data_IF_756353101359
#
_entry.id   IF_756353101359
#
_cell.length_a   1.000
_cell.length_b   1.000
_cell.length_c   1.000
_cell.angle_alpha   90.00
_cell.angle_beta   90.00
_cell.angle_gamma   90.00
#
_symmetry.space_group_name_H-M   'P 1'
#
loop_
_entity.id
_entity.type
_entity.pdbx_description
1 polymer ?
#
# COMPACT_ATOMS: atom_id res chain seq x y z
N UNK A 1 -54.04 34.60 22.60
CA UNK A 1 -52.61 35.16 22.34
C UNK A 1 -52.01 35.01 24.50
N UNK A 2 -51.21 35.17 24.85
CA UNK A 2 -50.52 35.07 26.08
C UNK A 2 -50.97 36.47 26.75
N UNK A 3 -50.50 36.47 27.66
CA UNK A 3 -51.35 37.98 28.41
C UNK A 3 -50.67 39.11 27.90
N UNK A 4 -48.94 39.23 27.81
CA UNK A 4 -48.35 40.06 27.80
C UNK A 4 -48.40 40.44 25.93
N UNK A 5 -48.73 39.59 25.09
CA UNK A 5 -48.96 39.70 23.60
C UNK A 5 -50.56 40.91 23.48
N UNK A 6 -51.41 39.67 24.42
CA UNK A 6 -52.27 40.65 24.59
C UNK A 6 -52.72 41.71 25.08
N UNK A 7 -51.96 42.32 26.08
CA UNK A 7 -51.63 43.38 26.81
C UNK A 7 -51.20 44.65 25.82
N UNK A 8 -49.85 43.83 24.91
CA UNK A 8 -49.44 45.29 24.30
C UNK A 8 -50.48 45.43 23.28
N UNK A 9 -50.99 44.91 22.39
CA UNK A 9 -52.32 45.10 21.49
C UNK A 9 -53.42 45.82 22.00
N UNK A 10 -53.86 45.77 23.21
CA UNK A 10 -54.91 46.52 24.19
C UNK A 10 -54.58 47.82 24.65
N UNK A 11 -52.54 48.17 24.97
CA UNK A 11 -52.60 49.92 24.95
C UNK A 11 -52.17 50.36 23.60
N UNK A 12 -52.22 49.66 22.37
CA UNK A 12 -52.44 50.01 21.13
C UNK A 12 -53.81 51.03 20.38
N UNK A 13 -54.63 50.49 21.04
CA UNK A 13 -55.84 49.99 20.69
C UNK A 13 -56.90 50.91 21.50
N UNK A 14 -56.96 52.35 21.96
CA UNK A 14 -57.72 52.72 23.18
C UNK A 14 -59.29 52.69 22.60
N UNK A 15 -59.87 52.04 24.00
CA UNK A 15 -61.10 51.68 24.02
C UNK A 15 -61.47 50.44 23.67
N UNK A 16 -60.28 49.13 23.27
CA UNK A 16 -60.42 48.21 23.62
C UNK A 16 -60.68 47.20 24.74
N UNK A 17 -61.17 46.44 25.08
CA UNK A 17 -61.29 45.60 26.35
C UNK A 17 -60.22 43.83 25.94
N UNK A 18 -59.59 44.08 26.72
CA UNK A 18 -58.56 43.07 27.07
C UNK A 18 -59.70 41.76 28.02
N UNK A 19 -60.25 40.61 27.56
CA UNK A 19 -60.93 39.65 28.12
C UNK A 19 -60.34 37.83 27.95
N UNK A 20 -60.66 36.94 28.86
CA UNK A 20 -60.12 36.38 28.73
C UNK A 20 -61.38 35.00 28.30
N UNK A 21 -60.56 33.90 27.55
CA UNK A 21 -61.64 32.58 27.34
C UNK A 21 -61.35 31.16 28.18
N UNK A 22 -62.84 30.79 28.39
CA UNK A 22 -63.21 29.72 28.85
C UNK A 22 -62.15 28.40 28.90
N UNK A 23 -61.16 28.45 27.63
CA UNK A 23 -59.69 27.92 27.47
C UNK A 23 -58.14 28.35 28.52
N UNK A 24 -58.29 29.54 28.54
CA UNK A 24 -57.56 30.34 29.10
C UNK A 24 -57.09 31.47 28.63
N UNK A 25 -57.46 31.83 27.12
CA UNK A 25 -56.36 32.21 26.71
C UNK A 25 -57.16 33.64 26.48
N UNK A 26 -56.24 34.91 26.33
CA UNK A 26 -56.42 35.91 26.31
C UNK A 26 -56.69 36.47 24.51
N UNK A 27 -57.85 37.47 24.88
CA UNK A 27 -57.79 38.36 23.49
C UNK A 27 -58.74 39.46 23.73
N UNK A 28 -58.65 40.54 22.28
CA UNK A 28 -59.00 41.82 23.08
C UNK A 28 -59.94 42.07 21.65
N UNK A 29 -61.07 43.06 21.96
CA UNK A 29 -61.87 43.16 21.54
C UNK A 29 -62.25 44.84 21.55
N UNK A 30 -62.20 45.37 19.96
CA UNK A 30 -62.12 46.64 20.00
C UNK A 30 -63.92 47.27 20.88
N UNK A 31 -63.91 48.46 20.75
CA UNK A 31 -65.45 49.23 21.40
C UNK A 31 -66.51 48.58 20.70
N UNK A 32 -66.75 48.21 19.06
CA UNK A 32 -67.56 47.52 18.75
C UNK A 32 -67.57 45.92 18.81
N UNK A 33 -66.79 45.51 20.02
CA UNK A 33 -67.01 43.94 20.49
C UNK A 33 -66.39 43.49 19.27
N UNK A 34 -66.00 43.70 18.39
CA UNK A 34 -65.37 43.01 17.10
C UNK A 34 -63.66 42.47 17.66
N UNK A 35 -63.28 41.40 17.48
CA UNK A 35 -61.75 41.16 17.68
C UNK A 35 -60.94 41.89 17.34
N UNK A 36 -59.90 42.59 18.08
CA UNK A 36 -58.79 43.70 17.66
C UNK A 36 -57.35 42.44 17.91
N UNK A 37 -56.56 42.28 17.01
CA UNK A 37 -55.63 41.85 16.21
C UNK A 37 -55.53 40.11 16.47
N UNK A 38 -56.78 39.44 15.93
CA UNK A 38 -57.01 38.36 15.37
C UNK A 38 -55.63 38.10 14.49
N UNK A 39 -54.93 37.87 14.49
CA UNK A 39 -53.20 37.35 13.70
C UNK A 39 -53.66 37.04 12.20
N UNK A 40 -53.76 37.56 11.28
CA UNK A 40 -53.64 37.21 10.07
C UNK A 40 -52.50 36.06 9.70
N UNK A 41 -52.04 35.31 10.63
CA UNK A 41 -50.95 34.21 10.31
C UNK A 41 -50.93 33.44 9.09
N UNK A 42 -51.70 34.04 8.36
CA UNK A 42 -51.79 33.49 6.84
C UNK A 42 -50.87 34.59 5.86
N UNK A 43 -50.70 35.51 6.25
CA UNK A 43 -49.53 36.30 4.93
C UNK A 43 -49.06 35.04 3.63
N UNK A 44 -49.87 35.92 2.28
CA UNK A 44 -49.12 34.20 1.53
C UNK A 44 -47.88 34.55 1.39
N UNK A 45 -46.91 35.32 1.29
CA UNK A 45 -46.10 35.19 1.39
C UNK A 45 -45.10 34.24 2.29
N UNK A 46 -44.78 33.90 3.52
CA UNK A 46 -44.62 33.04 4.24
C UNK A 46 -44.98 31.52 4.21
N UNK A 47 -46.05 31.27 3.56
CA UNK A 47 -46.20 29.78 3.22
C UNK A 47 -45.54 29.85 1.55
N UNK A 48 -45.75 30.79 1.38
CA UNK A 48 -44.58 30.64 -0.94
C UNK A 48 -42.99 30.22 -0.38
N UNK A 49 -42.98 30.95 0.76
CA UNK A 49 -41.35 30.41 1.31
C UNK A 49 -41.11 29.48 1.65
N UNK A 50 -41.78 29.15 2.94
CA UNK A 50 -41.87 27.86 3.52
C UNK A 50 -42.08 26.74 2.60
N UNK A 51 -42.78 26.24 1.59
CA UNK A 51 -42.94 25.76 0.32
C UNK A 51 -41.51 25.61 -0.69
N UNK A 52 -40.83 26.82 -0.75
CA UNK A 52 -39.77 26.74 -1.41
C UNK A 52 -38.77 26.09 -0.75
N UNK A 53 -38.49 26.09 0.57
CA UNK A 53 -37.74 25.95 1.28
C UNK A 53 -38.05 24.10 1.68
N UNK A 54 -39.14 23.64 1.47
CA UNK A 54 -39.02 22.11 1.19
C UNK A 54 -39.15 21.63 0.10
N UNK A 55 -39.36 22.37 -1.28
CA UNK A 55 -39.04 21.71 -2.16
C UNK A 55 -37.11 21.88 -2.64
N UNK A 56 -36.50 22.66 -1.88
CA UNK A 56 -35.04 22.54 -2.08
C UNK A 56 -34.32 21.70 -1.12
N UNK A 57 -35.00 21.81 0.02
CA UNK A 57 -34.59 20.65 0.85
C UNK A 57 -34.62 18.88 0.23
N UNK A 58 -35.90 18.57 -0.01
CA UNK A 58 -36.35 17.33 -1.03
C UNK A 58 -34.92 17.31 -2.07
N UNK A 59 -34.99 18.53 -3.08
CA UNK A 59 -34.04 18.19 -4.09
C UNK A 59 -32.66 17.67 -3.53
N UNK A 60 -31.76 18.20 -2.33
CA UNK A 60 -30.79 18.64 -1.62
C UNK A 60 -30.74 16.82 -1.08
N UNK A 61 -31.91 16.29 -0.49
CA UNK A 61 -32.13 15.20 0.16
C UNK A 61 -31.48 14.11 -1.51
N UNK A 62 -32.47 13.99 -2.50
CA UNK A 62 -32.47 13.57 -3.33
C UNK A 62 -30.79 13.54 -4.06
N UNK A 63 -30.47 14.54 -4.35
CA UNK A 63 -28.79 14.82 -5.03
C UNK A 63 -27.94 14.03 -3.69
N UNK A 64 -27.81 14.57 -1.96
CA UNK A 64 -27.65 13.43 -1.15
C UNK A 64 -27.35 12.01 -1.26
N UNK A 65 -28.67 11.41 -1.92
CA UNK A 65 -28.97 9.83 -1.77
C UNK A 65 -28.07 9.46 -3.49
N UNK A 66 -28.37 10.42 -4.52
CA UNK A 66 -27.78 9.95 -5.67
C UNK A 66 -25.73 10.00 -5.45
N UNK A 67 -25.63 11.13 -4.51
CA UNK A 67 -24.33 10.95 -4.44
C UNK A 67 -23.58 10.08 -3.48
N UNK A 68 -24.22 9.28 -2.50
CA UNK A 68 -23.97 8.14 -1.55
C UNK A 68 -23.80 7.23 -2.29
N UNK A 69 -24.61 6.85 -3.58
CA UNK A 69 -24.88 5.88 -4.57
C UNK A 69 -23.69 5.48 -5.23
N UNK A 70 -23.49 6.70 -5.38
CA UNK A 70 -22.36 6.91 -6.34
C UNK A 70 -20.71 7.12 -5.80
N UNK A 71 -21.01 7.33 -4.61
CA UNK A 71 -19.52 6.85 -3.50
C UNK A 71 -19.27 5.25 -3.11
N UNK A 72 -20.48 4.79 -2.88
CA UNK A 72 -20.16 3.19 -2.53
C UNK A 72 -20.37 2.40 -3.78
N UNK A 73 -20.32 3.13 -4.88
CA UNK A 73 -20.27 2.03 -6.48
C UNK A 73 -18.52 2.18 -6.59
N UNK A 74 -17.99 3.95 -6.54
CA UNK A 74 -16.89 4.16 -6.78
C UNK A 74 -16.16 3.56 -5.82
N UNK A 75 -16.24 3.13 -5.06
CA UNK A 75 -15.49 2.35 -3.75
C UNK A 75 -15.48 1.36 -3.65
N UNK A 76 -16.45 0.71 -4.20
CA UNK A 76 -16.99 -1.00 -4.54
C UNK A 76 -16.09 -1.08 -5.68
N UNK A 77 -15.97 -0.39 -6.98
CA UNK A 77 -15.40 -0.89 -8.53
C UNK A 77 -13.75 -0.41 -8.12
N UNK A 78 -13.72 -0.11 -7.21
CA UNK A 78 -11.68 0.11 -6.91
C UNK A 78 -11.11 -0.93 -5.43
N UNK A 79 -12.42 -0.51 -4.04
CA UNK A 79 -11.53 -2.17 -3.53
C UNK A 79 -11.85 -3.33 -3.71
N UNK A 80 -13.16 -3.57 -4.55
CA UNK A 80 -12.88 -5.25 -4.82
C UNK A 80 -12.00 -5.76 -5.79
N UNK A 81 -11.57 -5.15 -6.84
CA UNK A 81 -10.09 -5.65 -7.77
C UNK A 81 -9.24 -5.53 -6.88
N UNK A 82 -8.53 -4.91 -5.37
CA UNK A 82 -7.41 -4.70 -4.85
C UNK A 82 -7.31 -5.82 -3.92
N UNK A 83 -8.88 -6.36 -3.06
CA UNK A 83 -9.02 -7.56 -2.26
C UNK A 83 -8.83 -8.65 -2.89
N UNK A 84 -9.19 -9.14 -4.26
CA UNK A 84 -9.41 -9.92 -5.19
C UNK A 84 -7.56 -10.39 -5.62
N UNK A 85 -6.75 -9.00 -5.62
CA UNK A 85 -5.85 -8.98 -6.12
C UNK A 85 -4.77 -9.18 -5.20
N UNK A 86 -4.73 -8.78 -3.89
CA UNK A 86 -4.26 -9.08 -2.14
C UNK A 86 -4.64 -10.56 -2.51
N UNK A 87 -5.68 -11.35 -2.24
CA UNK A 87 -5.99 -12.90 -1.88
C UNK A 87 -5.50 -13.59 -2.86
N UNK A 88 -5.67 -13.18 -4.05
CA UNK A 88 -4.05 -14.24 -5.08
C UNK A 88 -2.73 -14.46 -4.72
N UNK A 89 -2.44 -12.96 -4.45
CA UNK A 89 -1.06 -12.90 -3.75
C UNK A 89 -0.33 -13.42 -2.64
N UNK A 90 -1.42 -13.33 -1.92
CA UNK A 90 -1.17 -14.08 -0.22
C UNK A 90 -1.41 -15.58 -0.55
N UNK A 91 -2.18 -16.60 -1.97
CA UNK A 91 -2.08 -17.53 -1.97
C UNK A 91 -0.95 -17.85 -2.70
N UNK A 92 -0.07 -16.77 -3.56
CA UNK A 92 1.12 -16.82 -4.65
C UNK A 92 1.89 -17.25 -3.41
N UNK A 93 2.07 -16.20 -2.23
CA UNK A 93 3.06 -16.54 -1.24
C UNK A 93 2.81 -17.84 -0.42
N UNK A 94 2.16 -18.24 0.39
CA UNK A 94 1.98 -19.36 0.69
C UNK A 94 2.21 -20.34 0.01
N UNK A 95 2.15 -20.77 -1.31
CA UNK A 95 2.42 -21.81 -2.09
C UNK A 95 4.23 -21.46 -2.73
N UNK A 96 4.69 -20.12 -2.29
CA UNK A 96 5.97 -19.71 -2.39
C UNK A 96 6.60 -20.77 -1.21
N UNK A 97 6.48 -19.99 -0.03
CA UNK A 97 6.78 -20.61 1.30
C UNK A 97 6.97 -22.00 1.32
N UNK A 98 5.72 -22.73 1.34
CA UNK A 98 5.81 -24.27 1.23
C UNK A 98 6.52 -25.12 -0.06
N UNK A 99 7.03 -24.78 -0.66
CA UNK A 99 7.80 -25.10 -1.87
C UNK A 99 9.09 -24.52 -1.04
N UNK A 100 9.65 -23.59 -0.72
CA UNK A 100 10.84 -22.97 -0.09
C UNK A 100 11.12 -24.25 1.43
N UNK A 101 10.48 -24.27 1.88
CA UNK A 101 9.94 -25.01 3.16
C UNK A 101 10.54 -26.29 3.08
N UNK A 102 9.94 -27.06 2.04
CA UNK A 102 10.21 -28.13 1.26
C UNK A 102 11.80 -28.06 0.54
N UNK A 103 12.31 -27.05 0.04
CA UNK A 103 13.46 -27.68 -0.30
C UNK A 103 14.42 -26.96 0.93
N UNK A 104 14.64 -26.52 2.05
CA UNK A 104 15.43 -26.34 3.30
C UNK A 104 14.91 -27.64 3.98
N UNK A 105 14.27 -28.69 4.36
CA UNK A 105 14.20 -29.62 4.44
C UNK A 105 14.70 -30.75 3.59
N UNK A 106 15.09 -30.89 2.37
CA UNK A 106 15.43 -31.62 1.38
C UNK A 106 17.00 -31.32 1.47
N UNK A 107 17.49 -29.84 1.67
CA UNK A 107 18.99 -29.82 1.74
C UNK A 107 19.49 -29.67 2.77
N UNK A 108 19.13 -29.73 4.07
CA UNK A 108 18.85 -30.60 5.61
C UNK A 108 19.54 -31.54 5.58
N UNK A 109 18.71 -32.29 4.94
CA UNK A 109 18.70 -33.91 5.06
C UNK A 109 19.87 -34.39 4.05
N UNK A 110 20.38 -33.49 3.15
CA UNK A 110 21.04 -33.81 2.32
C UNK A 110 22.68 -33.73 2.82
N UNK A 111 22.86 -32.57 3.47
CA UNK A 111 23.89 -32.18 4.25
C UNK A 111 24.26 -33.26 5.00
N UNK A 112 22.86 -33.75 5.98
CA UNK A 112 23.30 -34.59 6.96
C UNK A 112 23.94 -35.68 6.47
N UNK A 113 23.33 -36.23 5.50
CA UNK A 113 23.86 -37.64 4.64
C UNK A 113 25.23 -37.00 4.29
N UNK A 114 25.89 -36.13 3.78
CA UNK A 114 26.78 -35.37 3.26
C UNK A 114 28.22 -35.81 4.84
N UNK A 115 27.66 -35.54 5.81
CA UNK A 115 28.50 -35.04 7.06
C UNK A 115 28.81 -36.64 7.25
N UNK A 116 27.94 -37.29 7.34
CA UNK A 116 27.73 -39.05 7.66
C UNK A 116 28.75 -39.60 6.82
N UNK A 117 29.03 -39.26 5.22
CA UNK A 117 29.86 -39.52 4.45
C UNK A 117 31.20 -39.02 4.76
N UNK A 118 31.42 -37.96 5.23
CA UNK A 118 32.27 -37.08 5.51
C UNK A 118 33.20 -37.92 6.49
N UNK A 119 32.30 -38.27 7.54
CA UNK A 119 33.14 -38.73 8.94
C UNK A 119 33.04 -40.07 8.66
N UNK A 120 32.34 -41.42 7.67
CA UNK A 120 33.00 -42.56 7.52
C UNK A 120 34.05 -42.78 6.81
N UNK A 121 34.30 -41.64 5.41
CA UNK A 121 35.40 -41.19 5.07
C UNK A 121 36.64 -41.39 5.94
N UNK A 122 36.39 -40.24 6.88
CA UNK A 122 37.70 -39.59 7.80
C UNK A 122 38.10 -40.94 8.58
N UNK A 123 37.18 -41.90 9.05
CA UNK A 123 37.59 -43.15 9.80
C UNK A 123 38.72 -43.85 9.15
N UNK A 124 37.92 -44.30 7.58
CA UNK A 124 38.93 -45.17 6.82
C UNK A 124 40.29 -44.40 6.29
N UNK A 125 39.83 -43.35 5.87
CA UNK A 125 41.06 -43.11 4.98
C UNK A 125 41.54 -41.93 5.97
N UNK A 126 41.17 -41.05 7.11
CA UNK A 126 41.57 -40.45 7.63
C UNK A 126 41.32 -38.62 7.21
N UNK A 127 41.51 -38.12 8.65
CA UNK A 127 40.83 -36.23 7.68
C UNK A 127 41.52 -36.07 6.21
N UNK A 128 40.52 -35.84 5.39
CA UNK A 128 40.95 -35.04 4.81
C UNK A 128 41.66 -33.58 4.71
N UNK A 129 43.29 -33.69 4.36
CA UNK A 129 43.28 -31.82 4.57
C UNK A 129 43.37 -31.46 2.88
N UNK A 130 42.70 -30.39 2.61
CA UNK A 130 42.82 -29.71 1.44
C UNK A 130 44.25 -28.87 2.06
N UNK A 131 45.12 -29.00 1.19
CA UNK A 131 46.27 -28.47 1.51
C UNK A 131 45.78 -27.72 -0.13
N UNK A 132 46.07 -26.05 0.36
CA UNK A 132 46.33 -24.96 -1.06
C UNK A 132 47.19 -25.26 -1.46
N UNK A 133 47.47 -26.10 -2.81
CA UNK A 133 48.85 -25.56 -3.80
C UNK A 133 48.80 -25.25 -4.60
N UNK A 134 49.27 -23.56 -4.76
CA UNK A 134 49.10 -23.12 -5.60
C UNK A 134 50.39 -23.33 -6.78
N UNK A 135 50.25 -24.19 -7.87
CA UNK A 135 50.94 -24.29 -8.88
C UNK A 135 51.08 -23.20 -10.11
N UNK A 136 52.13 -22.64 -9.97
CA UNK A 136 52.07 -21.32 -11.36
C UNK A 136 52.71 -21.99 -12.87
N UNK A 137 51.26 -22.53 -13.43
CA UNK A 137 51.62 -22.68 -14.43
C UNK A 137 52.34 -21.44 -15.58
N UNK A 138 53.25 -21.42 -15.59
CA UNK A 138 53.80 -20.34 -16.92
C UNK A 138 53.45 -21.00 -17.81
N UNK A 139 52.63 -20.71 -19.24
CA UNK A 139 51.85 -20.64 -20.27
C UNK A 139 53.19 -19.88 -20.86
N UNK A 140 53.61 -20.51 -22.37
CA UNK A 140 54.59 -19.82 -23.27
C UNK A 140 54.22 -19.62 -24.68
N UNK A 141 53.91 -18.82 -25.12
CA UNK A 141 54.02 -18.93 -26.23
C UNK A 141 55.00 -18.23 -27.29
N UNK A 142 55.07 -18.77 -28.46
CA UNK A 142 55.42 -18.46 -29.70
C UNK A 142 56.01 -16.79 -29.45
N UNK A 143 57.50 -16.47 -29.23
CA UNK A 143 57.78 -15.14 -29.67
C UNK A 143 56.99 -14.23 -30.56
N UNK A 144 56.20 -13.31 -30.18
CA UNK A 144 55.96 -12.41 -31.70
C UNK A 144 57.01 -11.37 -32.21
N UNK A 145 57.86 -11.23 -31.59
CA UNK A 145 58.77 -10.36 -31.93
C UNK A 145 59.69 -10.97 -32.77
N UNK A 146 60.05 -12.07 -32.72
CA UNK A 146 61.00 -13.57 -33.30
C UNK A 146 60.81 -14.27 -34.03
N UNK A 147 58.84 -14.82 -34.04
CA UNK A 147 58.46 -15.91 -34.16
C UNK A 147 58.75 -16.97 -33.99
N UNK A 148 59.65 -17.23 -33.20
CA UNK A 148 59.82 -18.48 -31.83
C UNK A 148 61.02 -18.78 -32.60
N UNK A 149 62.37 -18.10 -33.49
CA UNK A 149 64.23 -18.40 -33.70
C UNK A 149 64.35 -17.71 -32.57
N UNK A 150 64.29 -17.08 -31.96
CA UNK A 150 65.39 -16.71 -30.34
C UNK A 150 66.01 -15.22 -31.24
N UNK A 151 65.99 -14.76 -32.58
CA UNK A 151 66.61 -13.69 -33.34
C UNK A 151 67.85 -14.34 -33.55
N UNK A 152 68.56 -13.18 -33.70
CA UNK A 152 70.00 -13.51 -34.37
C UNK A 152 70.86 -13.40 -33.83
N UNK A 153 71.42 -14.77 -33.49
CA UNK A 153 72.27 -14.98 -32.38
C UNK A 153 71.52 -15.44 -30.65
N UNK A 154 70.64 -15.88 -31.21
CA UNK A 154 69.67 -15.58 -29.62
C UNK A 154 69.49 -14.02 -29.12
N UNK A 155 69.50 -13.34 -30.07
CA UNK A 155 69.74 -11.42 -29.38
C UNK A 155 68.48 -11.51 -28.78
N UNK A 156 67.47 -12.04 -29.61
CA UNK A 156 65.91 -11.11 -29.01
C UNK A 156 65.78 -11.01 -27.93
N UNK A 157 65.99 -9.64 -27.16
CA UNK A 157 65.68 -9.39 -25.46
C UNK A 157 64.24 -9.52 -25.08
N UNK A 158 63.23 -9.79 -25.93
CA UNK A 158 61.52 -10.08 -25.21
C UNK A 158 61.85 -11.84 -24.83
N UNK A 159 62.31 -12.56 -25.38
CA UNK A 159 62.15 -13.60 -25.29
C UNK A 159 63.55 -14.37 -24.32
N UNK A 160 64.45 -13.54 -24.38
CA UNK A 160 66.08 -13.94 -23.98
C UNK A 160 66.90 -14.85 -24.76
N UNK A 161 66.43 -14.93 -26.23
CA UNK A 161 66.85 -15.79 -27.46
C UNK A 161 66.54 -16.98 -27.11
N UNK A 162 65.16 -17.13 -26.81
CA UNK A 162 64.61 -18.82 -26.05
C UNK A 162 63.94 -18.84 -27.43
N UNK A 163 63.25 -18.04 -27.63
CA UNK A 163 61.64 -18.22 -28.72
C UNK A 163 60.50 -18.10 -27.96
N UNK A 164 60.77 -18.40 -27.04
CA UNK A 164 59.18 -18.29 -25.85
C UNK A 164 59.00 -17.38 -25.24
N UNK A 165 57.94 -16.60 -25.64
CA UNK A 165 57.58 -15.17 -24.56
C UNK A 165 56.24 -16.18 -23.32
N UNK A 166 57.01 -15.90 -21.89
CA UNK A 166 55.60 -15.63 -21.40
C UNK A 166 54.36 -15.46 -21.61
N UNK A 167 53.50 -15.93 -21.28
CA UNK A 167 52.14 -15.34 -22.36
C UNK A 167 51.00 -15.09 -20.97
N UNK A 168 51.09 -16.47 -20.07
CA UNK A 168 49.97 -16.47 -18.84
C UNK A 168 50.63 -16.99 -17.87
N UNK A 169 49.87 -16.36 -16.78
CA UNK A 169 50.14 -17.30 -15.32
C UNK A 169 48.68 -17.44 -14.86
N UNK A 170 48.84 -18.96 -14.68
CA UNK A 170 47.53 -19.32 -14.25
C UNK A 170 47.87 -19.80 -12.98
N UNK A 171 46.76 -19.66 -11.77
CA UNK A 171 47.35 -20.47 -10.55
C UNK A 171 45.95 -20.85 -10.64
N UNK A 172 46.15 -22.62 -10.84
CA UNK A 172 45.17 -23.24 -10.78
C UNK A 172 45.48 -23.95 -9.21
N UNK A 173 44.16 -24.29 -8.28
CA UNK A 173 43.98 -24.83 -7.01
C UNK A 173 42.88 -25.87 -7.54
N UNK A 174 43.84 -26.98 -7.12
CA UNK A 174 43.33 -28.10 -6.14
C UNK A 174 44.26 -29.45 -6.08
N UNK A 175 44.42 -29.76 -4.54
CA UNK A 175 45.17 -31.29 -4.36
C UNK A 175 44.05 -31.86 -3.16
N UNK A 176 43.69 -32.67 -2.84
CA UNK A 176 43.12 -33.26 -2.01
C UNK A 176 44.02 -34.03 -1.30
N UNK A 177 44.88 -34.39 -0.30
CA UNK A 177 45.60 -35.34 0.47
C UNK A 177 44.76 -35.90 1.85
N UNK A 178 44.44 -37.22 1.51
CA UNK A 178 44.26 -37.65 2.70
C UNK A 178 44.95 -38.53 3.87
N UNK A 179 45.07 -38.33 5.28
CA UNK A 179 46.74 -38.26 6.37
C UNK A 179 46.37 -40.27 6.14
#
# INVERSE_FOLDING_TARGET
MNYQEASEVAKRNPGSILSRDESGEFYVRGPDGQPVGGSPLKSPGLAHELKEKETRIAQLEQELSKLRLHVDAEVESRLKPRLESIEAEWAHVQKVKTQLQQQVDQTETSLRKLRLLEAAYAERFGAAEVKEVSVTVESRDVCSRCGGDGGVNGGCGKCDGTGWAISQRETVREEVQFK
#
